data_IF_187951676833
#
_entry.id   IF_187951676833
#
_cell.length_a   1.000
_cell.length_b   1.000
_cell.length_c   1.000
_cell.angle_alpha   90.00
_cell.angle_beta   90.00
_cell.angle_gamma   90.00
#
_symmetry.space_group_name_H-M   'P 1'
#
loop_
_entity.id
_entity.type
_entity.pdbx_description
1 polymer ?
#
# COMPACT_ATOMS: atom_id res chain seq x y z
N UNK A 1 8.05 -8.17 17.76
CA UNK A 1 7.18 -8.43 17.23
C UNK A 1 5.67 -7.23 17.65
N UNK A 2 5.47 -6.54 16.59
CA UNK A 2 4.53 -5.10 16.42
C UNK A 2 3.35 -5.79 15.78
N UNK A 3 2.24 -5.11 16.33
CA UNK A 3 0.90 -5.07 15.90
C UNK A 3 0.59 -5.39 14.50
N UNK A 4 1.71 -5.21 13.99
CA UNK A 4 1.51 -4.77 11.66
C UNK A 4 2.03 -6.36 11.60
N UNK A 5 3.39 -6.98 12.39
CA UNK A 5 3.90 -7.85 11.92
C UNK A 5 2.78 -9.24 11.73
N UNK A 6 1.58 -9.01 13.02
CA UNK A 6 0.49 -10.43 13.16
C UNK A 6 -0.01 -10.24 11.94
N UNK A 7 -0.23 -8.54 11.59
CA UNK A 7 -1.03 -8.48 10.22
C UNK A 7 -0.45 -9.13 8.98
N UNK A 8 0.86 -9.17 9.17
CA UNK A 8 1.59 -9.12 7.50
C UNK A 8 1.69 -11.39 7.82
N UNK A 9 1.40 -12.19 8.87
CA UNK A 9 1.74 -12.94 8.80
C UNK A 9 0.23 -13.28 8.85
N UNK A 10 -0.46 -12.86 9.01
CA UNK A 10 -1.80 -13.35 9.00
C UNK A 10 -2.43 -13.19 7.23
N UNK A 11 -1.82 -12.43 6.49
CA UNK A 11 -1.68 -12.31 5.03
C UNK A 11 -0.97 -13.32 4.31
N UNK A 12 0.43 -14.01 4.59
CA UNK A 12 0.82 -15.36 4.22
C UNK A 12 0.52 -16.05 4.57
N UNK A 13 -0.15 -16.56 5.58
CA UNK A 13 -0.89 -17.75 5.95
C UNK A 13 -1.76 -18.09 5.55
N UNK A 14 -2.82 -16.48 4.98
CA UNK A 14 -3.92 -16.66 4.23
C UNK A 14 -3.21 -16.87 2.58
N UNK A 15 -2.53 -16.26 2.01
CA UNK A 15 -2.26 -16.26 0.79
C UNK A 15 -1.75 -17.84 0.73
N UNK A 16 -0.98 -18.25 1.30
CA UNK A 16 -0.53 -19.65 1.22
C UNK A 16 -2.15 -20.95 1.79
N UNK A 17 -2.70 -20.55 2.52
CA UNK A 17 -3.86 -21.93 2.33
C UNK A 17 -4.73 -21.58 1.09
N UNK A 18 -4.65 -20.41 0.54
CA UNK A 18 -5.33 -19.76 -0.75
C UNK A 18 -4.70 -20.63 -2.04
N UNK A 19 -3.17 -20.13 -1.82
CA UNK A 19 -2.50 -21.30 -2.97
C UNK A 19 -2.70 -22.33 -2.87
N UNK A 20 -3.00 -22.91 -1.83
CA UNK A 20 -3.00 -24.71 -1.50
C UNK A 20 -3.86 -24.92 -2.06
N UNK A 21 -5.40 -24.40 -1.77
CA UNK A 21 -6.90 -24.92 -2.07
C UNK A 21 -6.93 -24.40 -3.72
N UNK A 22 -6.20 -23.71 -4.49
CA UNK A 22 -6.26 -23.14 -5.32
C UNK A 22 -5.52 -23.67 -7.06
N UNK A 23 -4.79 -24.56 -6.13
CA UNK A 23 -3.81 -25.70 -6.93
C UNK A 23 -2.50 -24.69 -7.60
N UNK A 24 -1.73 -24.97 -8.36
CA UNK A 24 -0.50 -24.27 -8.96
C UNK A 24 -0.77 -23.70 -10.16
N UNK A 25 -1.30 -24.24 -11.03
CA UNK A 25 -1.39 -23.24 -12.64
C UNK A 25 -2.80 -22.33 -11.89
N UNK A 26 -3.45 -22.12 -11.49
CA UNK A 26 -4.62 -20.61 -10.71
C UNK A 26 -3.89 -20.10 -10.24
N UNK A 27 -2.91 -20.53 -9.11
CA UNK A 27 -2.32 -19.59 -8.11
C UNK A 27 -1.42 -18.84 -8.75
N UNK A 28 -0.98 -19.50 -10.18
CA UNK A 28 0.36 -19.10 -11.13
C UNK A 28 -0.51 -17.99 -11.93
N UNK A 29 -1.18 -17.97 -12.48
CA UNK A 29 -2.10 -17.14 -13.43
C UNK A 29 -2.14 -15.87 -12.22
N UNK A 30 -2.87 -15.95 -11.12
CA UNK A 30 -3.86 -15.31 -10.45
C UNK A 30 -2.38 -14.21 -9.44
N UNK A 31 -1.18 -15.01 -9.45
CA UNK A 31 -0.15 -13.94 -9.01
C UNK A 31 0.53 -13.28 -10.01
N UNK A 32 0.45 -14.01 -10.99
CA UNK A 32 0.66 -12.98 -12.53
C UNK A 32 0.19 -12.00 -12.49
N UNK A 33 -1.24 -11.74 -12.40
CA UNK A 33 -2.13 -11.01 -12.38
C UNK A 33 -1.93 -9.89 -11.07
N UNK A 34 -1.70 -10.45 -10.01
CA UNK A 34 -1.35 -9.69 -8.76
C UNK A 34 -0.55 -8.52 -8.89
N UNK A 35 1.10 -9.31 -9.75
CA UNK A 35 2.05 -8.62 -10.05
C UNK A 35 1.37 -7.10 -11.35
N UNK A 36 1.04 -7.61 -11.91
CA UNK A 36 0.75 -6.62 -12.93
C UNK A 36 -0.24 -5.59 -12.44
N UNK A 37 -1.05 -5.97 -11.55
CA UNK A 37 -1.70 -4.77 -11.06
C UNK A 37 -0.86 -4.23 -10.39
N UNK A 38 0.23 -5.16 -9.29
CA UNK A 38 0.86 -3.81 -9.20
C UNK A 38 1.67 -2.99 -9.32
N UNK A 39 2.22 -3.33 -10.12
CA UNK A 39 3.14 -2.56 -11.67
C UNK A 39 1.85 -1.43 -12.44
N UNK A 40 1.12 -1.63 -12.83
CA UNK A 40 0.35 -0.46 -13.27
C UNK A 40 0.02 0.12 -12.25
N UNK A 41 -0.78 -0.12 -10.84
CA UNK A 41 -0.88 0.63 -10.34
C UNK A 41 -0.19 1.80 -9.98
N UNK A 42 1.22 1.26 -8.88
CA UNK A 42 2.46 2.19 -9.66
C UNK A 42 2.77 3.13 -10.11
N UNK A 43 2.89 2.55 -11.51
CA UNK A 43 3.06 4.00 -12.68
C UNK A 43 1.76 4.39 -12.70
N UNK A 44 0.67 4.33 -12.82
CA UNK A 44 -0.92 5.43 -13.00
C UNK A 44 -1.53 6.38 -11.87
N UNK A 45 -0.61 5.75 -10.66
CA UNK A 45 -0.91 5.84 -9.29
C UNK A 45 -1.41 7.63 -9.15
N UNK A 46 -0.33 8.37 -9.59
CA UNK A 46 -0.35 10.09 -9.09
C UNK A 46 -1.12 10.78 -10.11
N UNK A 47 -1.23 10.10 -11.62
CA UNK A 47 -2.31 10.81 -12.62
C UNK A 47 -3.71 10.47 -12.53
N UNK A 48 -4.63 9.61 -11.77
CA UNK A 48 -5.40 8.62 -12.18
C UNK A 48 -6.56 9.80 -11.36
N UNK A 49 -6.27 10.39 -9.95
CA UNK A 49 -6.50 11.27 -9.01
C UNK A 49 -7.07 12.25 -9.19
N UNK A 50 -5.81 12.90 -9.80
CA UNK A 50 -6.39 14.51 -9.70
C UNK A 50 -7.38 14.41 -11.25
N UNK A 51 -7.18 13.54 -11.77
CA UNK A 51 -8.19 13.55 -13.15
C UNK A 51 -9.83 13.49 -12.63
N UNK A 52 -9.75 12.87 -11.17
CA UNK A 52 -11.47 12.33 -10.48
C UNK A 52 -11.62 12.83 -9.62
N UNK A 53 -10.37 13.63 -8.96
CA UNK A 53 -11.16 14.70 -7.14
C UNK A 53 -10.43 15.61 -7.39
N UNK A 54 -10.67 17.13 -7.25
CA UNK A 54 -10.13 18.22 -7.17
C UNK A 54 -10.19 18.27 -5.59
N UNK A 55 -10.63 17.56 -4.89
CA UNK A 55 -10.95 18.20 -3.50
C UNK A 55 -9.84 17.33 -2.15
N UNK A 56 -9.06 17.19 -2.59
CA UNK A 56 -8.12 16.05 -1.63
C UNK A 56 -6.63 17.08 -1.56
N UNK A 57 -6.40 17.75 -0.73
CA UNK A 57 -5.40 18.82 -0.25
C UNK A 57 -4.22 18.07 -0.35
N UNK A 58 -4.03 16.28 0.55
CA UNK A 58 -2.77 16.11 0.64
C UNK A 58 -2.50 15.10 -0.77
N UNK A 59 -1.40 15.25 -1.26
CA UNK A 59 -0.70 14.90 -2.92
C UNK A 59 -0.99 13.34 -1.92
N UNK A 60 -0.24 12.69 -1.23
CA UNK A 60 0.01 11.51 -0.63
C UNK A 60 -1.40 10.27 -0.36
N UNK A 61 -2.12 11.51 0.30
CA UNK A 61 -3.55 10.78 0.29
C UNK A 61 -4.29 10.26 -1.15
N UNK A 62 -3.77 11.26 -1.82
CA UNK A 62 -4.51 11.53 -3.13
C UNK A 62 -3.36 10.17 -4.04
N UNK A 63 -2.30 10.06 -4.19
CA UNK A 63 -1.75 9.19 -4.89
C UNK A 63 -1.65 7.87 -4.04
N UNK A 64 -1.85 7.55 -2.65
CA UNK A 64 -2.28 6.26 -2.43
C UNK A 64 -3.84 5.70 -2.67
N UNK A 65 -4.63 6.78 -2.51
CA UNK A 65 -6.24 6.28 -2.65
C UNK A 65 -5.93 6.20 -4.72
N UNK A 66 -5.10 6.46 -5.20
CA UNK A 66 -5.22 6.52 -6.89
C UNK A 66 -4.97 5.02 -6.96
N UNK A 67 -3.63 4.51 -6.08
CA UNK A 67 -2.45 3.17 -6.61
C UNK A 67 -3.82 2.15 -5.88
N UNK A 68 -4.79 2.40 -5.57
CA UNK A 68 -5.96 1.32 -4.52
C UNK A 68 -7.06 1.03 -6.12
N UNK A 69 -7.51 2.22 -6.26
CA UNK A 69 -8.60 2.26 -7.13
C UNK A 69 -8.19 1.13 -8.41
N UNK A 70 -6.77 2.18 -9.07
CA UNK A 70 -5.90 1.15 -9.99
C UNK A 70 -6.02 -0.10 -10.25
N UNK A 71 -4.92 -0.56 -9.06
CA UNK A 71 -4.94 -1.94 -8.57
C UNK A 71 -6.40 -2.62 -8.84
N UNK A 72 -7.35 -2.29 -8.00
CA UNK A 72 -8.67 -3.09 -7.78
C UNK A 72 -8.88 -3.48 -9.49
N UNK A 73 -8.96 -2.05 -10.37
CA UNK A 73 -9.53 -1.68 -11.37
C UNK A 73 -8.82 -3.09 -12.14
N UNK A 74 -7.35 -3.07 -12.69
CA UNK A 74 -6.44 -4.10 -13.33
C UNK A 74 -6.53 -5.23 -12.94
N UNK A 75 -6.75 -5.79 -11.35
CA UNK A 75 -6.76 -7.34 -10.98
C UNK A 75 -7.46 -7.72 -11.31
N UNK A 76 -9.15 -7.47 -11.56
CA UNK A 76 -10.49 -7.77 -11.85
C UNK A 76 -10.08 -8.15 -13.14
N UNK A 77 -9.93 -6.73 -13.79
CA UNK A 77 -9.61 -7.35 -15.46
C UNK A 77 -8.61 -8.39 -15.65
N UNK A 78 -7.48 -8.42 -15.09
CA UNK A 78 -6.01 -9.23 -15.11
C UNK A 78 -6.88 -10.80 -14.93
N UNK A 79 -8.13 -10.77 -13.85
CA UNK A 79 -8.36 -12.07 -13.19
C UNK A 79 -9.54 -12.95 -14.17
N UNK A 80 -10.23 -12.02 -15.42
CA UNK A 80 -11.05 -12.60 -16.17
C UNK A 80 -9.98 -12.69 -17.55
N UNK A 81 -8.92 -12.18 -17.97
CA UNK A 81 -7.57 -13.16 -18.75
C UNK A 81 -7.33 -14.51 -18.19
N UNK A 82 -6.82 -14.49 -16.81
CA UNK A 82 -6.23 -15.32 -16.48
C UNK A 82 -7.42 -16.45 -16.46
N UNK A 83 -8.68 -16.42 -15.91
CA UNK A 83 -9.74 -17.20 -16.60
C UNK A 83 -9.74 -17.42 -17.91
N UNK A 84 -9.13 -17.08 -18.73
CA UNK A 84 -9.47 -17.80 -20.18
C UNK A 84 -8.06 -18.46 -20.47
N UNK A 85 -7.38 -17.91 -20.06
CA UNK A 85 -6.07 -18.63 -20.21
C UNK A 85 -6.17 -19.87 -19.48
N UNK A 86 -6.12 -20.25 -18.42
CA UNK A 86 -7.10 -21.45 -17.87
C UNK A 86 -7.63 -21.99 -17.83
N UNK A 87 -8.27 -21.95 -19.03
CA UNK A 87 -9.93 -22.93 -19.95
C UNK A 87 -8.76 -23.46 -20.95
N UNK A 88 -7.70 -22.77 -21.65
CA UNK A 88 -6.95 -22.88 -23.13
C UNK A 88 -5.80 -24.07 -22.36
N UNK A 89 -5.66 -23.91 -21.11
CA UNK A 89 -4.42 -24.99 -20.56
C UNK A 89 -5.03 -25.95 -20.18
N UNK A 90 -4.84 -27.10 -21.12
CA UNK A 90 -4.94 -28.61 -20.34
C UNK A 90 -3.67 -29.13 -20.07
N UNK A 91 -3.51 -28.92 -18.79
CA UNK A 91 -2.43 -28.79 -17.77
C UNK A 91 -2.91 -29.97 -16.63
N UNK A 92 -2.85 -31.00 -16.62
CA UNK A 92 -2.96 -32.01 -15.70
C UNK A 92 -1.53 -32.46 -14.93
N UNK A 93 -1.35 -31.86 -13.75
CA UNK A 93 -0.49 -31.98 -12.36
C UNK A 93 -1.03 -33.30 -11.51
N UNK A 94 -0.01 -33.88 -11.00
CA UNK A 94 -0.17 -34.77 -9.93
C UNK A 94 -0.89 -34.22 -8.55
N UNK A 95 -1.94 -34.55 -8.27
CA UNK A 95 -2.77 -33.80 -6.71
C UNK A 95 -1.88 -32.93 -5.80
N UNK A 96 -0.63 -34.12 -5.33
CA UNK A 96 0.25 -33.08 -4.17
C UNK A 96 0.76 -32.12 -4.90
N UNK A 97 1.82 -32.82 -6.01
CA UNK A 97 2.27 -31.40 -6.72
C UNK A 97 1.82 -30.30 -6.99
N UNK A 98 0.54 -29.98 -7.56
CA UNK A 98 -0.35 -29.17 -7.93
C UNK A 98 -0.45 -28.12 -6.37
N UNK A 99 -0.89 -28.83 -5.35
CA UNK A 99 -1.25 -28.38 -4.07
C UNK A 99 0.13 -27.66 -3.14
N UNK A 100 0.73 -28.40 -3.51
CA UNK A 100 2.42 -27.85 -2.76
C UNK A 100 2.78 -26.91 -3.36
N UNK A 101 3.03 -26.61 -4.83
CA UNK A 101 3.34 -25.80 -5.86
C UNK A 101 2.47 -24.43 -5.66
N UNK A 102 1.06 -24.72 -5.44
CA UNK A 102 0.15 -23.78 -5.06
C UNK A 102 0.65 -23.04 -3.69
N UNK A 103 1.05 -23.86 -2.94
CA UNK A 103 1.53 -22.86 -1.56
C UNK A 103 2.55 -22.06 -1.96
N UNK A 104 4.00 -22.41 -2.53
CA UNK A 104 4.99 -21.60 -3.26
C UNK A 104 4.20 -20.54 -3.93
N UNK A 105 3.67 -20.75 -4.66
CA UNK A 105 2.89 -19.62 -5.05
C UNK A 105 1.83 -18.61 -4.72
N UNK A 106 1.29 -19.19 -3.49
CA UNK A 106 0.84 -18.27 -2.46
C UNK A 106 1.64 -17.53 -1.67
N UNK A 107 2.93 -18.22 -1.05
CA UNK A 107 3.82 -17.16 -0.14
C UNK A 107 4.19 -16.48 -1.30
N UNK A 108 4.61 -16.58 -2.55
CA UNK A 108 4.84 -15.04 -3.29
C UNK A 108 3.41 -14.58 -3.57
N UNK A 109 2.42 -14.44 -3.63
CA UNK A 109 1.34 -14.03 -3.63
C UNK A 109 1.07 -12.88 -2.61
N UNK A 110 1.93 -13.45 -0.73
CA UNK A 110 1.68 -13.05 0.16
C UNK A 110 2.75 -12.38 -0.01
N UNK A 111 4.19 -12.06 -0.28
CA UNK A 111 5.02 -11.81 -0.02
C UNK A 111 4.53 -9.86 -1.39
N UNK A 112 3.84 -9.89 -2.40
CA UNK A 112 3.73 -9.24 -3.27
C UNK A 112 2.55 -8.07 -2.73
N UNK A 113 1.34 -8.91 -2.04
CA UNK A 113 0.71 -8.30 -1.22
C UNK A 113 1.31 -7.62 0.15
N UNK A 114 2.14 -7.66 0.64
CA UNK A 114 2.45 -7.44 2.27
C UNK A 114 3.06 -6.07 1.57
N UNK A 115 4.32 -6.72 0.52
CA UNK A 115 4.74 -5.21 -0.34
C UNK A 115 3.98 -4.36 -0.84
N UNK A 116 2.99 -4.78 -1.63
CA UNK A 116 2.28 -3.48 -1.84
C UNK A 116 1.36 -2.69 -0.69
N UNK A 117 1.07 -2.89 0.63
CA UNK A 117 0.42 -2.75 1.30
C UNK A 117 1.93 -1.82 2.49
N UNK A 118 2.74 -2.45 2.59
CA UNK A 118 3.62 -1.58 3.05
C UNK A 118 4.39 -0.36 2.17
N UNK A 119 3.81 -0.49 1.00
CA UNK A 119 5.03 0.42 -0.21
C UNK A 119 3.08 1.67 -0.08
N UNK A 120 2.20 1.46 0.16
CA UNK A 120 1.10 2.42 0.01
C UNK A 120 1.19 3.28 1.75
N UNK A 121 1.66 2.51 2.34
CA UNK A 121 1.62 2.77 4.04
C UNK A 121 2.94 3.37 4.49
N UNK A 122 4.05 2.95 3.62
CA UNK A 122 5.26 4.04 3.44
C UNK A 122 4.71 5.73 3.06
N UNK A 123 4.47 5.31 1.60
CA UNK A 123 4.03 6.17 1.11
C UNK A 123 3.26 7.43 2.19
N UNK A 124 1.70 6.76 2.55
CA UNK A 124 1.24 7.27 3.52
C UNK A 124 1.87 8.18 4.77
N UNK A 125 2.73 7.77 5.33
CA UNK A 125 3.50 7.70 6.89
C UNK A 125 4.83 8.92 6.48
N UNK A 126 5.38 8.63 5.29
CA UNK A 126 6.75 9.40 4.73
C UNK A 126 6.42 10.57 4.09
N UNK A 127 5.28 10.89 3.80
CA UNK A 127 5.26 12.24 2.66
C UNK A 127 5.64 13.31 3.55
N UNK A 128 5.94 14.50 3.19
CA UNK A 128 6.69 15.39 3.91
C UNK A 128 5.51 16.30 3.70
N UNK A 129 4.83 16.94 4.86
CA UNK A 129 3.23 18.13 4.80
C UNK A 129 4.57 18.75 5.87
N UNK A 130 4.46 19.75 5.79
CA UNK A 130 4.54 21.34 6.47
C UNK A 130 3.40 22.15 6.34
N UNK A 131 3.22 22.86 7.40
CA UNK A 131 3.59 23.25 8.67
C UNK A 131 3.11 22.32 9.51
N UNK A 132 4.09 21.79 10.78
CA UNK A 132 3.51 21.39 12.19
C UNK A 132 2.43 22.83 12.60
N UNK A 133 1.36 22.12 13.31
CA UNK A 133 0.63 23.23 13.97
C UNK A 133 1.61 23.52 15.47
N UNK A 134 2.40 24.15 15.08
CA UNK A 134 2.81 25.42 15.92
C UNK A 134 2.97 26.58 15.87
N UNK A 135 1.62 27.25 14.78
CA UNK A 135 1.35 28.39 14.76
C UNK A 135 0.72 28.73 16.19
N UNK A 136 0.82 29.65 17.20
CA UNK A 136 -0.48 30.35 17.86
C UNK A 136 -1.69 30.50 17.42
N UNK A 137 -2.97 30.86 17.67
CA UNK A 137 -3.58 31.18 17.59
C UNK A 137 -3.75 32.49 16.74
N UNK A 138 -3.66 33.04 15.42
CA UNK A 138 -3.60 34.18 15.05
C UNK A 138 -4.63 34.92 15.23
N UNK A 139 -4.70 35.92 16.42
CA UNK A 139 -5.89 36.75 16.35
C UNK A 139 -6.54 37.45 15.45
N UNK A 140 -5.65 37.08 14.33
CA UNK A 140 -6.10 38.35 13.24
C UNK A 140 -7.33 36.93 12.31
N UNK A 141 -7.29 35.62 12.45
CA UNK A 141 -8.34 35.12 11.90
C UNK A 141 -9.73 35.58 12.88
N UNK A 142 -9.76 35.85 13.87
CA UNK A 142 -10.72 36.33 14.85
C UNK A 142 -11.38 37.53 14.56
N UNK A 143 -10.90 38.64 14.39
CA UNK A 143 -10.59 39.55 13.70
C UNK A 143 -11.77 39.97 12.86
N UNK A 144 -10.92 38.91 11.35
CA UNK A 144 -11.79 39.26 10.40
C UNK A 144 -13.08 38.63 9.67
N UNK A 145 -13.27 37.10 10.20
CA UNK A 145 -14.07 36.37 9.81
C UNK A 145 -14.77 36.09 11.05
N UNK A 146 -14.75 36.82 12.61
CA UNK A 146 -16.18 35.96 13.61
C UNK A 146 -15.09 34.43 13.80
N UNK A 147 -16.95 34.46 14.45
CA UNK A 147 -17.20 33.20 14.65
C UNK A 147 -16.79 32.03 13.49
N UNK A 148 -17.21 32.32 12.64
CA UNK A 148 -17.18 31.60 11.16
C UNK A 148 -15.95 31.11 10.74
N UNK A 149 -14.87 31.65 11.03
CA UNK A 149 -13.25 31.71 10.51
C UNK A 149 -12.75 30.90 11.83
N UNK A 150 -13.06 31.27 13.38
CA UNK A 150 -12.66 30.27 14.44
C UNK A 150 -13.03 28.76 14.52
N UNK A 151 -14.42 28.83 13.97
CA UNK A 151 -14.67 27.35 13.80
C UNK A 151 -13.90 26.46 12.32
N UNK A 152 -13.60 27.21 11.49
CA UNK A 152 -13.13 26.64 10.24
C UNK A 152 -11.46 26.48 10.34
N UNK A 153 -10.86 27.24 11.40
CA UNK A 153 -9.16 27.53 12.07
C UNK A 153 -9.90 26.08 12.67
N UNK A 154 -10.71 25.74 14.35
CA UNK A 154 -10.21 24.70 14.57
C UNK A 154 -10.57 23.61 14.17
N UNK A 155 -11.60 23.81 13.25
CA UNK A 155 -11.65 22.05 12.07
C UNK A 155 -10.82 21.80 11.46
N UNK A 156 -9.49 22.91 11.21
CA UNK A 156 -9.03 22.76 10.11
C UNK A 156 -7.60 22.28 11.26
N UNK A 157 -7.35 22.58 12.01
CA UNK A 157 -6.55 22.29 13.22
C UNK A 157 -6.94 21.25 13.77
N UNK A 158 -8.29 20.52 14.46
CA UNK A 158 -8.34 19.00 14.43
C UNK A 158 -8.14 17.93 13.83
N UNK A 159 -8.53 18.44 12.06
CA UNK A 159 -7.97 17.26 10.83
C UNK A 159 -7.15 17.16 11.15
N UNK A 160 -5.77 18.54 11.31
CA UNK A 160 -4.65 18.54 10.69
C UNK A 160 -3.95 17.33 11.93
N UNK A 161 -3.85 17.63 13.56
CA UNK A 161 -4.13 16.79 14.06
C UNK A 161 -3.73 15.15 14.19
N UNK A 162 -5.15 14.68 13.95
CA UNK A 162 -6.13 13.21 13.50
C UNK A 162 -5.07 12.82 12.60
N UNK A 163 -4.78 13.76 11.58
CA UNK A 163 -4.15 12.84 10.43
C UNK A 163 -2.30 13.15 10.77
N UNK A 164 -1.91 13.74 11.76
CA UNK A 164 -0.56 13.47 11.98
C UNK A 164 -0.40 12.78 12.95
N UNK A 165 -1.41 11.67 14.02
CA UNK A 165 -1.43 10.78 14.44
C UNK A 165 -1.29 9.73 13.76
N UNK A 166 -2.57 9.84 12.74
CA UNK A 166 -2.73 8.47 11.78
C UNK A 166 -1.14 8.21 11.48
N UNK A 167 -0.55 9.20 10.70
CA UNK A 167 0.60 9.40 9.97
C UNK A 167 1.91 8.66 11.30
N UNK A 168 2.42 9.17 12.12
CA UNK A 168 3.10 8.96 13.38
C UNK A 168 2.78 7.62 13.71
N UNK A 169 1.42 7.01 13.73
CA UNK A 169 1.23 5.67 14.17
C UNK A 169 1.79 5.00 13.36
N UNK A 170 1.17 4.96 12.09
CA UNK A 170 1.48 4.18 10.74
C UNK A 170 3.20 4.20 10.86
N UNK A 171 3.91 5.29 10.79
CA UNK A 171 5.01 5.33 10.80
C UNK A 171 6.03 4.57 12.20
N UNK A 172 5.76 4.46 13.16
CA UNK A 172 6.29 3.63 14.36
C UNK A 172 5.87 2.37 13.94
N UNK A 173 4.56 1.63 13.41
CA UNK A 173 4.26 0.53 13.10
C UNK A 173 5.47 -0.06 12.31
N UNK A 174 5.55 0.65 11.15
CA UNK A 174 6.27 0.26 10.18
C UNK A 174 7.95 0.10 10.33
N UNK A 175 8.36 0.92 11.19
CA UNK A 175 9.87 1.19 11.95
C UNK A 175 10.15 0.12 12.74
N UNK A 176 8.68 -0.34 13.49
CA UNK A 176 9.13 -1.28 14.95
C UNK A 176 9.00 -2.51 13.94
N UNK A 177 8.16 -3.13 12.57
CA UNK A 177 8.15 -4.41 12.34
C UNK A 177 9.49 -5.04 12.22
N UNK A 178 9.62 -6.39 12.53
CA UNK A 178 10.83 -7.36 12.14
C UNK A 178 10.45 -7.67 10.82
N UNK A 179 9.58 -7.66 9.83
CA UNK A 179 9.10 -8.12 8.58
C UNK A 179 9.41 -7.15 7.33
N UNK A 180 9.21 -5.88 7.87
CA UNK A 180 9.48 -4.90 7.07
C UNK A 180 10.78 -5.33 6.63
N UNK A 181 11.59 -5.16 7.42
CA UNK A 181 13.57 -4.99 6.68
C UNK A 181 13.58 -6.43 5.39
N UNK A 182 12.91 -7.26 5.46
CA UNK A 182 12.79 -8.31 5.18
C UNK A 182 12.38 -8.18 3.40
N UNK A 183 10.62 -7.58 3.93
CA UNK A 183 10.41 -6.90 2.67
C UNK A 183 10.55 -5.96 1.69
N UNK A 184 11.40 -5.14 2.37
CA UNK A 184 12.30 -4.02 1.60
C UNK A 184 13.60 -4.84 1.01
N UNK A 185 13.79 -5.65 1.34
CA UNK A 185 15.03 -6.31 0.50
C UNK A 185 14.58 -7.22 -1.03
N UNK A 186 13.29 -7.50 -0.81
CA UNK A 186 12.77 -7.70 -1.58
C UNK A 186 12.08 -6.67 -2.70
N UNK A 187 12.46 -5.65 -2.70
CA UNK A 187 11.88 -4.19 -3.27
C UNK A 187 12.28 -4.28 -4.68
N UNK A 188 12.70 -5.00 -5.35
CA UNK A 188 13.50 -5.19 -6.57
C UNK A 188 12.04 -6.09 -7.51
N UNK A 189 11.86 -6.90 -6.64
CA UNK A 189 10.87 -7.57 -7.06
C UNK A 189 9.21 -7.19 -7.17
N UNK A 190 8.96 -6.44 -6.06
CA UNK A 190 7.84 -5.89 -5.62
C UNK A 190 7.14 -4.50 -6.38
N UNK A 191 8.44 -4.02 -6.44
CA UNK A 191 8.75 -2.13 -6.29
C UNK A 191 9.60 -1.45 -7.53
N UNK A 192 10.25 -2.42 -8.19
CA UNK A 192 10.99 -2.04 -9.37
C UNK A 192 10.36 -0.84 -10.48
N UNK A 193 9.30 -0.68 -10.54
CA UNK A 193 8.45 0.46 -11.39
C UNK A 193 7.39 1.26 -10.62
N UNK A 194 7.33 1.10 -9.16
CA UNK A 194 6.53 1.91 -8.66
C UNK A 194 6.99 3.75 -8.58
N UNK A 195 6.56 4.74 -9.08
CA UNK A 195 6.73 6.24 -9.12
C UNK A 195 7.68 6.62 -7.94
N UNK A 196 8.83 7.30 -8.52
CA UNK A 196 9.96 7.92 -7.76
C UNK A 196 9.01 8.51 -6.56
N UNK A 197 8.13 8.74 -6.23
CA UNK A 197 7.20 9.17 -5.42
C UNK A 197 7.39 7.95 -3.96
N UNK A 198 6.93 6.90 -4.68
CA UNK A 198 6.90 5.84 -3.67
C UNK A 198 8.27 5.15 -3.26
N UNK A 199 9.35 5.67 -4.28
CA UNK A 199 10.75 5.02 -4.17
C UNK A 199 11.21 6.28 -2.70
N UNK A 200 11.09 7.37 -3.04
CA UNK A 200 11.15 8.38 -1.98
C UNK A 200 10.65 7.75 -0.38
N UNK A 201 9.52 7.49 -0.58
CA UNK A 201 9.01 7.09 0.58
C UNK A 201 9.69 5.41 1.30
N UNK A 202 9.99 4.95 0.23
CA UNK A 202 10.38 3.62 1.31
C UNK A 202 11.75 4.04 1.02
N UNK A 203 12.90 4.45 0.03
CA UNK A 203 13.78 5.07 0.95
C UNK A 203 14.09 6.14 2.21
N UNK A 204 12.92 6.98 2.59
CA UNK A 204 12.84 7.50 4.30
C UNK A 204 12.17 6.14 5.53
N UNK A 205 11.68 5.29 4.74
CA UNK A 205 11.47 4.21 5.99
C UNK A 205 13.19 3.25 6.04
N UNK A 206 13.07 2.96 4.97
CA UNK A 206 14.71 2.23 5.06
C UNK A 206 15.59 3.07 6.07
N UNK A 207 15.93 4.39 5.88
CA UNK A 207 16.48 5.56 6.43
C UNK A 207 15.82 5.20 7.99
N UNK A 208 14.90 5.45 8.45
CA UNK A 208 13.99 5.72 9.62
C UNK A 208 14.03 4.25 10.49
N UNK A 209 14.41 2.62 9.87
CA UNK A 209 14.64 1.22 10.52
C UNK A 209 16.27 1.78 10.98
N UNK A 210 17.27 2.40 10.17
CA UNK A 210 18.14 2.11 10.38
C UNK A 210 18.90 3.01 11.25
N UNK A 211 18.23 4.36 11.61
CA UNK A 211 18.23 5.20 12.62
C UNK A 211 17.72 4.34 13.98
N UNK A 212 17.14 3.61 14.07
CA UNK A 212 16.61 2.83 15.21
C UNK A 212 16.94 1.70 15.47
N UNK A 213 18.22 0.77 14.93
CA UNK A 213 19.05 -0.28 15.11
C UNK A 213 20.36 0.00 15.62
#
# INVERSE_FOLDING_TARGET
MNIFDWVLIGIFAVSAIWGYKTGLVTASLNAVSLYISLLLSGLFAGNVLSLIWDGIDSAAISTAIGYVIIFVAVFLISRIVAAIIKKALNLTFTIWIDSLGGVLIGIIAGILISGGVMTVLARYAFVETTPSVEAEIELDSLMNDGIEGFKDEITGRTITYAQNLGRENTRRWLVRSQIVPSLLNLRTFVISFAPEEFGISIDRLEQAIDQNN
#
